data_IF_348445141705
#
_entry.id   IF_348445141705
#
_cell.length_a   1.000
_cell.length_b   1.000
_cell.length_c   1.000
_cell.angle_alpha   90.00
_cell.angle_beta   90.00
_cell.angle_gamma   90.00
#
_symmetry.space_group_name_H-M   'P 1'
#
loop_
_entity.id
_entity.type
_entity.pdbx_description
1 polymer ?
#
# COMPACT_ATOMS: atom_id res chain seq x y z
N UNK A 1 -11.41 -2.00 9.89
CA UNK A 1 -12.63 -1.89 9.02
C UNK A 1 -11.94 -1.78 7.50
N UNK A 2 -12.09 -2.22 6.79
CA UNK A 2 -11.44 -2.62 5.54
C UNK A 2 -11.16 -1.43 4.32
N UNK A 3 -10.58 -0.58 4.31
CA UNK A 3 -10.60 0.39 3.30
C UNK A 3 -10.17 0.72 1.44
N UNK A 4 -10.71 0.98 1.25
CA UNK A 4 -10.71 1.05 -0.57
C UNK A 4 -9.93 1.85 -0.95
N UNK A 5 -8.98 1.86 -2.15
CA UNK A 5 -7.88 2.57 -2.73
C UNK A 5 -8.99 3.65 -3.32
N UNK A 6 -8.90 5.03 -3.15
CA UNK A 6 -9.62 5.90 -3.93
C UNK A 6 -8.17 6.15 -5.50
N UNK A 7 -6.77 6.17 -5.25
CA UNK A 7 -5.98 5.91 -6.50
C UNK A 7 -6.20 4.92 -7.28
N UNK A 8 -6.52 4.42 -8.53
CA UNK A 8 -6.46 3.90 -9.65
C UNK A 8 -5.07 3.61 -10.10
N UNK A 9 -4.20 4.01 -9.58
CA UNK A 9 -3.12 4.16 -10.92
C UNK A 9 -1.91 4.39 -9.85
N UNK A 10 -0.34 3.98 -9.97
CA UNK A 10 0.76 4.39 -9.49
C UNK A 10 1.66 4.04 -10.48
N UNK A 11 2.61 5.32 -10.33
CA UNK A 11 3.81 5.35 -10.86
C UNK A 11 5.21 4.85 -10.39
N UNK A 12 5.93 3.60 -10.88
CA UNK A 12 6.83 3.08 -10.92
C UNK A 12 8.24 4.05 -10.37
N UNK A 13 9.28 3.95 -10.33
CA UNK A 13 10.77 3.92 -10.27
C UNK A 13 11.11 4.28 -11.47
N UNK A 14 10.90 3.32 -12.76
CA UNK A 14 11.34 3.31 -13.71
C UNK A 14 10.20 4.11 -14.84
N UNK A 15 9.24 5.07 -14.17
CA UNK A 15 8.41 5.40 -14.66
C UNK A 15 7.20 5.41 -15.64
N UNK A 16 6.93 3.64 -15.38
CA UNK A 16 5.44 2.98 -15.43
C UNK A 16 4.17 3.41 -15.03
N UNK A 17 3.21 3.09 -15.21
CA UNK A 17 1.84 3.44 -15.16
C UNK A 17 1.42 2.11 -14.65
N UNK A 18 0.96 1.90 -13.89
CA UNK A 18 0.34 0.27 -13.39
C UNK A 18 -0.80 0.56 -12.37
N UNK A 19 -1.13 -0.37 -12.50
CA UNK A 19 -2.69 -0.28 -11.69
C UNK A 19 -2.07 -0.26 -9.75
N UNK A 20 -2.63 0.45 -9.31
CA UNK A 20 -2.64 0.34 -7.46
C UNK A 20 -3.17 -0.26 -6.83
N UNK A 21 -2.79 -1.22 -6.77
CA UNK A 21 -2.90 -2.47 -6.13
C UNK A 21 -2.13 -2.76 -4.49
N UNK A 22 -3.20 -2.40 -3.53
CA UNK A 22 -3.36 -2.86 -1.76
C UNK A 22 -2.00 -4.02 -1.46
N UNK A 23 -2.87 -4.86 -2.07
CA UNK A 23 -1.92 -6.15 -1.78
C UNK A 23 -0.19 -6.35 -1.98
N UNK A 24 0.22 -5.53 -2.31
CA UNK A 24 1.91 -5.06 -2.60
C UNK A 24 2.13 -4.15 -1.47
N UNK A 25 1.25 -3.66 -1.28
CA UNK A 25 1.96 -3.29 0.53
C UNK A 25 1.59 -4.00 1.26
N UNK A 26 0.36 -4.61 1.63
CA UNK A 26 0.59 -5.58 2.38
C UNK A 26 1.59 -6.62 2.47
N UNK A 27 2.10 -7.41 1.41
CA UNK A 27 2.79 -8.23 1.30
C UNK A 27 4.41 -7.65 1.51
N UNK A 28 4.31 -6.21 1.33
CA UNK A 28 5.97 -6.08 1.65
C UNK A 28 6.19 -5.58 3.55
N UNK A 29 4.51 -5.25 3.67
CA UNK A 29 4.45 -5.07 5.40
C UNK A 29 4.77 -6.65 5.91
N UNK A 30 4.03 -7.52 5.17
CA UNK A 30 4.01 -8.97 6.31
C UNK A 30 5.28 -9.41 5.67
N UNK A 31 6.46 -9.42 4.57
CA UNK A 31 7.76 -9.73 4.82
C UNK A 31 8.31 -9.12 5.78
N UNK A 32 8.59 -7.89 6.34
CA UNK A 32 9.00 -7.42 7.24
C UNK A 32 8.70 -7.74 8.60
N UNK A 33 7.40 -7.78 8.70
CA UNK A 33 6.60 -8.68 10.03
C UNK A 33 7.42 -10.10 10.32
N UNK A 34 7.47 -10.97 9.00
CA UNK A 34 7.76 -12.14 8.94
C UNK A 34 9.58 -12.19 9.49
N UNK A 35 10.51 -11.19 8.80
CA UNK A 35 11.98 -11.45 8.74
C UNK A 35 12.20 -10.82 10.45
N UNK A 36 11.41 -9.75 11.17
CA UNK A 36 11.50 -9.46 12.57
C UNK A 36 11.19 -10.61 13.92
N UNK A 37 10.21 -11.71 13.18
CA UNK A 37 10.07 -12.82 13.75
C UNK A 37 8.26 -11.79 14.50
N UNK A 38 7.88 -10.79 14.12
CA UNK A 38 6.84 -9.94 15.27
C UNK A 38 5.84 -9.75 14.21
N UNK A 39 4.38 -10.73 15.14
CA UNK A 39 2.81 -10.63 14.33
C UNK A 39 2.66 -11.37 13.68
N UNK A 40 1.87 -11.14 12.68
CA UNK A 40 0.89 -11.65 11.62
C UNK A 40 0.80 -11.19 10.48
N UNK A 41 0.06 -11.80 9.30
CA UNK A 41 -0.76 -11.44 8.38
C UNK A 41 -1.86 -10.46 8.55
N UNK A 42 -2.84 -10.79 9.84
CA UNK A 42 -4.05 -10.07 10.16
C UNK A 42 -3.38 -8.47 10.26
N UNK A 43 -2.16 -8.32 11.03
CA UNK A 43 -1.46 -6.85 11.70
C UNK A 43 -0.87 -6.05 10.16
N UNK A 44 -0.35 -7.07 9.48
CA UNK A 44 0.05 -6.63 7.95
C UNK A 44 -0.57 -5.80 7.50
N UNK A 45 -2.23 -6.23 7.27
CA UNK A 45 -3.38 -6.06 6.49
C UNK A 45 -3.61 -5.03 7.25
N UNK A 46 -3.66 -4.50 8.74
CA UNK A 46 -4.30 -3.22 9.49
C UNK A 46 -3.24 -1.97 9.00
N UNK A 47 -1.56 -2.57 8.96
CA UNK A 47 -0.93 -1.53 8.69
C UNK A 47 -1.18 -0.77 7.45
N UNK A 48 -1.82 -1.99 6.40
CA UNK A 48 -1.85 -1.74 5.15
C UNK A 48 -2.70 -0.86 4.77
N UNK A 49 -4.04 -0.55 5.68
CA UNK A 49 -5.29 0.07 5.38
C UNK A 49 -4.78 1.27 6.05
N UNK A 50 -4.17 1.49 6.70
CA UNK A 50 -3.67 2.78 7.41
C UNK A 50 -2.51 3.65 6.18
N UNK A 51 -1.96 2.94 5.45
CA UNK A 51 -1.25 3.57 4.74
C UNK A 51 -2.05 3.92 3.34
N UNK A 52 -3.29 2.96 2.65
CA UNK A 52 -4.17 3.24 2.18
C UNK A 52 -5.08 4.64 2.26
N UNK A 53 -5.49 5.17 3.68
CA UNK A 53 -5.45 6.21 4.19
C UNK A 53 -5.11 7.09 3.91
N UNK A 54 -3.47 7.42 4.62
CA UNK A 54 -3.01 8.41 3.73
C UNK A 54 -2.82 8.56 2.54
N UNK A 55 -2.80 7.67 1.33
CA UNK A 55 -2.42 7.52 0.44
C UNK A 55 -3.34 8.32 -0.37
N UNK A 56 -5.08 7.53 0.24
CA UNK A 56 -6.56 8.46 -0.39
C UNK A 56 -6.35 10.06 0.20
N UNK A 57 -5.73 10.50 0.88
CA UNK A 57 -6.02 11.56 1.70
C UNK A 57 -4.83 12.68 0.64
N UNK A 58 -3.67 12.29 0.13
CA UNK A 58 -2.88 12.51 -0.38
C UNK A 58 -2.98 12.70 -1.61
N UNK A 59 -3.57 11.92 -2.34
CA UNK A 59 -3.35 11.50 -3.67
C UNK A 59 -4.68 11.82 -4.22
N UNK A 60 -5.59 12.18 -3.82
CA UNK A 60 -7.06 11.91 -4.64
C UNK A 60 -6.87 12.19 -5.81
N UNK A 61 -6.99 11.90 -6.64
CA UNK A 61 -7.52 12.16 -7.84
C UNK A 61 -6.37 12.52 -8.63
N UNK A 62 -5.27 12.07 -8.16
CA UNK A 62 -3.86 12.24 -8.65
C UNK A 62 -2.84 10.95 -8.68
N UNK A 63 -1.88 10.55 -9.62
CA UNK A 63 -0.61 9.69 -9.58
C UNK A 63 -0.01 9.46 -8.56
N UNK A 64 -0.24 8.49 -7.36
CA UNK A 64 1.23 9.09 -6.86
C UNK A 64 2.31 7.86 -7.39
N UNK A 65 3.73 8.27 -6.59
CA UNK A 65 5.25 7.79 -7.46
C UNK A 65 5.67 7.06 -6.41
N UNK A 66 6.01 5.85 -6.49
CA UNK A 66 7.51 5.46 -5.49
C UNK A 66 7.96 5.90 -5.95
N UNK A 67 8.96 6.02 -4.61
CA UNK A 67 10.62 6.54 -4.22
C UNK A 67 11.04 5.49 -3.75
#
# INVERSE_FOLDING_TARGET
MKVEPKVSKIRKRDGRIVDFDKSRITNAIYKAIKAVKFGDRELAEKLSDQVVRIVNERFAGKIPSVE
#
